data_IF_954268363872
#
_entry.id   IF_954268363872
#
_cell.length_a   1.000
_cell.length_b   1.000
_cell.length_c   1.000
_cell.angle_alpha   90.00
_cell.angle_beta   90.00
_cell.angle_gamma   90.00
#
_symmetry.space_group_name_H-M   'P 1'
#
loop_
_entity.id
_entity.type
_entity.pdbx_description
1 polymer ?
#
# COMPACT_ATOMS: atom_id res chain seq x y z
N UNK A 1 -0.63 -26.76 -7.64
CA UNK A 1 -1.55 -25.91 -6.90
C UNK A 1 -1.43 -24.65 -8.29
N UNK A 2 -2.36 -24.10 -8.12
CA UNK A 2 -2.78 -23.06 -9.07
C UNK A 2 -1.69 -21.59 -8.54
N UNK A 3 -1.46 -20.75 -10.26
CA UNK A 3 -1.04 -19.99 -9.62
C UNK A 3 -1.30 -18.78 -10.07
N UNK A 4 -1.35 -17.62 -9.47
CA UNK A 4 -1.75 -15.90 -10.29
C UNK A 4 -0.86 -15.26 -10.26
N UNK A 5 -0.62 -15.11 -11.13
CA UNK A 5 0.58 -14.15 -11.48
C UNK A 5 0.01 -12.61 -12.07
N UNK A 6 0.70 -11.33 -11.41
CA UNK A 6 0.39 -9.93 -11.94
C UNK A 6 1.52 -9.25 -11.99
N UNK A 7 1.13 -8.96 -13.41
CA UNK A 7 3.21 -7.62 -13.72
C UNK A 7 1.50 -6.25 -13.98
N UNK A 8 2.20 -5.52 -13.73
CA UNK A 8 1.02 -4.36 -13.99
C UNK A 8 -0.89 -4.49 -13.95
N UNK A 9 -0.61 -4.39 -15.27
CA UNK A 9 -2.54 -4.73 -16.10
C UNK A 9 -2.63 -6.14 -16.88
N UNK A 10 -1.32 -6.86 -16.76
CA UNK A 10 -0.89 -8.08 -17.27
C UNK A 10 -1.29 -8.99 -15.82
N UNK A 11 -2.62 -10.02 -16.29
CA UNK A 11 -2.77 -11.31 -15.28
C UNK A 11 -2.86 -12.29 -15.31
N UNK A 12 -2.73 -13.29 -14.99
CA UNK A 12 -3.30 -14.22 -15.50
C UNK A 12 -3.33 -15.95 -14.12
N UNK A 13 -4.33 -16.62 -14.13
CA UNK A 13 -4.21 -17.75 -13.17
C UNK A 13 -3.83 -18.79 -14.02
N UNK A 14 -2.33 -19.65 -14.05
CA UNK A 14 -1.92 -20.86 -14.15
C UNK A 14 -2.14 -21.97 -13.36
N UNK A 15 -1.68 -23.23 -13.95
CA UNK A 15 -1.93 -24.44 -13.35
C UNK A 15 -0.45 -25.17 -13.24
N UNK A 16 0.46 -24.73 -13.45
CA UNK A 16 1.78 -25.25 -13.86
C UNK A 16 2.92 -23.77 -13.65
N UNK A 17 4.41 -24.47 -12.79
CA UNK A 17 5.65 -23.47 -12.89
C UNK A 17 5.48 -23.92 -14.47
N UNK A 18 5.69 -24.27 -15.33
CA UNK A 18 5.76 -24.09 -17.00
C UNK A 18 4.61 -22.81 -17.49
N UNK A 19 3.40 -23.18 -17.08
CA UNK A 19 2.75 -22.23 -17.87
C UNK A 19 3.09 -20.51 -17.11
N UNK A 20 3.22 -20.75 -15.91
CA UNK A 20 4.09 -19.43 -15.38
C UNK A 20 4.89 -18.73 -16.36
N UNK A 21 6.17 -19.02 -16.38
CA UNK A 21 7.44 -19.03 -17.11
C UNK A 21 6.64 -18.51 -18.50
N UNK A 22 6.27 -19.02 -18.85
CA UNK A 22 6.26 -19.02 -20.46
C UNK A 22 4.59 -17.89 -20.62
N UNK A 23 3.91 -17.66 -19.94
CA UNK A 23 3.75 -15.99 -19.51
C UNK A 23 4.12 -15.23 -18.84
N UNK A 24 5.03 -15.36 -18.26
CA UNK A 24 6.37 -14.41 -18.33
C UNK A 24 7.05 -14.25 -19.09
N UNK A 25 7.76 -14.91 -20.05
CA UNK A 25 8.34 -15.04 -21.23
C UNK A 25 7.97 -14.41 -22.11
N UNK A 26 6.18 -14.61 -22.74
CA UNK A 26 5.22 -14.11 -23.32
C UNK A 26 5.35 -12.26 -23.36
N UNK A 27 5.34 -11.85 -22.16
CA UNK A 27 5.25 -10.15 -21.87
C UNK A 27 6.57 -9.43 -22.71
N UNK A 28 7.69 -10.02 -23.20
CA UNK A 28 8.73 -9.43 -23.96
C UNK A 28 9.76 -9.15 -22.91
N UNK A 29 8.88 -7.88 -21.60
CA UNK A 29 9.56 -7.11 -21.09
C UNK A 29 10.51 -7.46 -19.56
N UNK A 30 9.94 -9.16 -19.38
CA UNK A 30 10.93 -9.73 -18.18
C UNK A 30 11.77 -10.87 -18.66
N UNK A 31 12.88 -10.20 -18.64
CA UNK A 31 14.46 -11.72 -18.51
C UNK A 31 14.08 -12.54 -17.24
N UNK A 32 13.42 -13.21 -17.98
CA UNK A 32 13.65 -15.06 -17.05
C UNK A 32 14.72 -15.44 -17.28
N UNK A 33 15.33 -15.09 -16.00
CA UNK A 33 16.73 -15.90 -15.41
C UNK A 33 16.74 -17.16 -15.33
N UNK A 34 18.05 -17.76 -15.53
CA UNK A 34 17.82 -19.47 -14.94
C UNK A 34 17.40 -19.45 -13.07
N UNK A 35 17.91 -18.47 -12.87
CA UNK A 35 17.98 -18.61 -10.96
C UNK A 35 16.30 -18.20 -10.68
N UNK A 36 15.81 -17.38 -11.70
CA UNK A 36 14.46 -17.11 -11.30
C UNK A 36 13.54 -17.77 -11.75
N UNK A 37 13.98 -18.66 -12.94
CA UNK A 37 13.02 -20.16 -13.24
C UNK A 37 13.28 -20.88 -12.03
N UNK A 38 14.35 -21.43 -11.96
CA UNK A 38 14.77 -22.30 -10.60
C UNK A 38 13.90 -21.79 -9.27
N UNK A 39 13.55 -20.77 -8.94
CA UNK A 39 12.95 -20.25 -7.91
C UNK A 39 11.87 -20.37 -7.70
N UNK A 40 10.92 -20.32 -9.16
CA UNK A 40 9.31 -20.17 -9.49
C UNK A 40 9.38 -21.50 -8.97
N UNK A 41 10.31 -22.40 -9.53
CA UNK A 41 9.41 -23.91 -9.91
C UNK A 41 9.68 -24.58 -8.28
N UNK A 42 10.43 -24.35 -7.83
CA UNK A 42 10.67 -24.31 -6.25
C UNK A 42 9.53 -23.67 -5.60
N UNK A 43 9.45 -22.63 -5.58
CA UNK A 43 7.77 -21.58 -5.15
C UNK A 43 6.91 -22.58 -5.31
N UNK A 44 6.56 -22.90 -6.63
CA UNK A 44 5.32 -23.86 -6.94
C UNK A 44 5.20 -25.05 -6.46
N UNK A 45 6.11 -25.66 -6.20
CA UNK A 45 6.33 -26.99 -5.33
C UNK A 45 6.39 -27.42 -3.86
N UNK A 46 6.61 -25.80 -3.38
CA UNK A 46 6.78 -25.89 -1.77
C UNK A 46 5.94 -25.90 -0.91
N UNK A 47 5.27 -25.75 0.07
CA UNK A 47 4.02 -25.75 1.31
C UNK A 47 4.33 -24.13 1.46
N UNK A 48 4.87 -23.63 0.96
CA UNK A 48 4.80 -21.72 1.12
C UNK A 48 3.81 -21.14 0.59
N UNK A 49 2.98 -20.64 1.35
CA UNK A 49 1.44 -19.99 0.96
C UNK A 49 1.93 -19.10 0.67
N UNK A 50 2.86 -18.13 1.01
CA UNK A 50 2.84 -16.83 1.08
C UNK A 50 3.20 -15.78 -0.45
N UNK A 51 2.64 -14.76 -0.87
CA UNK A 51 2.76 -14.44 -2.36
C UNK A 51 4.33 -13.79 -2.24
N UNK A 52 5.14 -14.07 -3.34
CA UNK A 52 6.28 -13.85 -3.54
C UNK A 52 6.43 -13.22 -4.50
N UNK A 53 6.96 -11.56 -4.64
CA UNK A 53 7.38 -10.63 -5.11
C UNK A 53 8.81 -11.03 -5.76
N UNK A 54 8.99 -10.66 -7.39
CA UNK A 54 10.16 -10.42 -8.08
C UNK A 54 10.28 -9.14 -8.46
N UNK A 55 11.68 -8.51 -7.97
CA UNK A 55 11.88 -7.26 -9.01
C UNK A 55 12.61 -7.81 -10.59
N UNK A 56 11.83 -6.64 -11.50
CA UNK A 56 12.75 -7.26 -12.54
C UNK A 56 13.33 -5.92 -12.71
N UNK A 57 13.09 -5.01 -12.26
CA UNK A 57 13.77 -3.86 -12.20
C UNK A 57 13.59 -2.66 -11.28
N UNK A 58 14.38 -1.18 -11.11
CA UNK A 58 14.18 -0.29 -10.37
C UNK A 58 12.20 0.02 -10.35
N UNK A 59 11.98 -0.03 -9.14
CA UNK A 59 10.70 0.22 -9.42
C UNK A 59 9.61 -0.75 -9.54
N UNK A 60 9.80 -1.78 -10.73
CA UNK A 60 9.15 -2.68 -11.31
C UNK A 60 9.39 -4.46 -10.78
N UNK A 61 8.00 -5.24 -10.55
CA UNK A 61 8.28 -6.29 -10.28
C UNK A 61 6.95 -6.62 -10.23
N UNK A 62 6.73 -8.33 -10.75
CA UNK A 62 6.01 -8.91 -10.52
C UNK A 62 5.44 -9.82 -9.46
N UNK A 63 4.17 -10.06 -9.27
CA UNK A 63 3.80 -10.74 -8.08
C UNK A 63 3.40 -12.59 -8.24
N UNK A 64 3.98 -13.40 -7.57
CA UNK A 64 2.99 -14.70 -7.41
C UNK A 64 2.41 -15.19 -6.02
N UNK A 65 1.00 -15.63 -6.91
CA UNK A 65 0.40 -15.99 -5.17
C UNK A 65 -0.33 -17.54 -5.60
N UNK A 66 0.05 -18.09 -4.83
CA UNK A 66 -1.01 -19.43 -4.54
C UNK A 66 -2.04 -19.53 -4.33
N UNK A 67 -2.58 -20.51 -5.59
CA UNK A 67 -4.29 -20.34 -4.75
C UNK A 67 -4.97 -21.51 -5.06
N UNK A 68 -6.13 -21.96 -4.43
CA UNK A 68 -6.96 -22.92 -4.81
C UNK A 68 -7.98 -22.81 -5.81
N UNK A 69 -8.05 -21.59 -6.32
CA UNK A 69 -9.16 -21.20 -7.16
C UNK A 69 -8.55 -21.71 -8.79
N UNK A 70 -9.66 -21.96 -9.04
CA UNK A 70 -9.78 -23.20 -10.66
C UNK A 70 -9.51 -22.06 -11.93
N UNK A 71 -10.33 -20.70 -11.80
CA UNK A 71 -10.28 -19.84 -12.70
C UNK A 71 -10.27 -18.21 -12.42
N UNK A 72 -9.92 -17.38 -13.26
CA UNK A 72 -9.65 -16.07 -12.66
C UNK A 72 -10.93 -15.36 -12.08
N UNK A 73 -12.15 -15.46 -12.58
CA UNK A 73 -13.36 -15.33 -11.74
C UNK A 73 -13.31 -15.72 -10.20
N UNK A 74 -13.21 -16.96 -9.68
CA UNK A 74 -12.70 -17.28 -8.66
C UNK A 74 -12.11 -16.81 -7.79
N UNK A 75 -10.90 -16.56 -8.75
CA UNK A 75 -9.67 -16.10 -7.32
C UNK A 75 -10.35 -14.76 -7.09
N UNK A 76 -10.92 -13.76 -8.08
CA UNK A 76 -11.41 -12.42 -8.04
C UNK A 76 -12.50 -12.38 -7.32
N UNK A 77 -13.41 -13.62 -6.88
CA UNK A 77 -14.40 -13.45 -6.34
C UNK A 77 -14.23 -13.52 -5.05
N UNK A 78 -13.35 -14.68 -4.54
CA UNK A 78 -12.66 -15.43 -3.30
C UNK A 78 -12.17 -14.23 -2.92
N UNK A 79 -11.13 -13.33 -3.47
CA UNK A 79 -10.58 -12.12 -3.40
C UNK A 79 -11.91 -11.04 -2.45
N UNK A 80 -12.78 -10.92 -3.36
CA UNK A 80 -13.99 -9.93 -2.50
C UNK A 80 -14.53 -10.52 -1.66
N UNK A 81 -14.66 -12.15 -1.54
CA UNK A 81 -15.37 -12.40 -0.30
C UNK A 81 -14.64 -12.68 1.04
N UNK A 82 -13.09 -12.75 0.98
CA UNK A 82 -12.94 -12.73 1.83
C UNK A 82 -12.13 -11.03 2.41
N UNK A 83 -12.77 -10.18 1.33
CA UNK A 83 -12.98 -8.75 2.06
C UNK A 83 -13.99 -8.72 2.81
N UNK A 84 -15.46 -9.68 2.36
CA UNK A 84 -16.47 -9.54 3.11
C UNK A 84 -17.22 -10.57 4.65
N UNK A 85 -16.59 -11.61 4.09
CA UNK A 85 -16.57 -12.59 5.35
C UNK A 85 -14.93 -12.77 6.01
N UNK A 86 -15.00 -11.91 6.42
CA UNK A 86 -13.71 -11.73 8.03
C UNK A 86 -14.72 -11.71 9.57
N UNK A 87 -15.82 -11.74 9.68
CA UNK A 87 -16.69 -12.20 10.66
C UNK A 87 -16.92 -13.64 11.02
N UNK A 88 -15.84 -14.18 12.05
CA UNK A 88 -15.92 -14.83 13.32
C UNK A 88 -14.70 -15.50 13.87
N UNK A 89 -14.31 -14.93 14.80
CA UNK A 89 -12.68 -15.39 15.52
C UNK A 89 -12.15 -14.65 14.96
N UNK A 90 -11.18 -13.72 15.60
CA UNK A 90 -9.87 -13.03 15.77
C UNK A 90 -9.97 -12.07 15.93
N UNK A 91 -9.94 -10.97 17.24
CA UNK A 91 -10.34 -9.62 17.15
C UNK A 91 -8.76 -9.32 16.06
N UNK A 92 -8.84 -8.56 14.77
CA UNK A 92 -8.13 -8.50 13.71
C UNK A 92 -8.86 -6.96 13.72
N UNK A 93 -8.85 -6.02 14.30
CA UNK A 93 -9.14 -4.34 13.95
C UNK A 93 -8.65 -3.63 12.74
N UNK A 94 -9.66 -4.34 11.77
CA UNK A 94 -8.42 -3.65 10.69
C UNK A 94 -8.00 -2.39 10.47
N UNK A 95 -7.20 -1.99 10.74
CA UNK A 95 -6.93 0.00 11.03
C UNK A 95 -7.09 0.65 9.66
N UNK A 96 -7.06 -0.15 8.64
CA UNK A 96 -7.85 0.23 7.51
C UNK A 96 -8.80 0.87 7.82
N UNK A 97 -9.80 -0.08 8.14
CA UNK A 97 -11.79 0.10 8.25
C UNK A 97 -11.39 2.05 9.14
N UNK A 98 -10.84 2.04 10.12
CA UNK A 98 -10.94 3.10 11.57
C UNK A 98 -10.70 4.21 10.02
N UNK A 99 -8.94 4.02 9.41
CA UNK A 99 -8.64 5.30 8.83
C UNK A 99 -9.76 5.69 7.92
N UNK A 100 -10.41 5.07 6.72
CA UNK A 100 -11.53 5.49 5.99
C UNK A 100 -12.63 5.80 6.57
N UNK A 101 -12.92 5.45 7.64
CA UNK A 101 -14.06 5.65 8.80
C UNK A 101 -14.69 7.43 8.29
N UNK A 102 -15.87 7.20 7.81
CA UNK A 102 -15.93 8.68 7.96
C UNK A 102 -16.79 9.33 9.02
N UNK A 103 -15.94 10.70 9.38
CA UNK A 103 -15.91 10.85 10.80
C UNK A 103 -16.22 12.33 10.66
N UNK A 104 -16.49 12.81 10.23
CA UNK A 104 -16.63 14.65 9.69
C UNK A 104 -15.97 15.36 11.09
N UNK A 105 -15.30 16.48 11.35
CA UNK A 105 -14.97 17.11 12.21
C UNK A 105 -13.37 17.66 12.41
N UNK A 106 -12.81 18.09 13.32
CA UNK A 106 -11.61 18.21 14.50
C UNK A 106 -10.77 17.30 14.06
N UNK A 107 -9.68 17.45 13.66
CA UNK A 107 -8.57 16.36 13.83
C UNK A 107 -7.15 17.20 14.08
N UNK A 108 -6.60 16.17 15.30
CA UNK A 108 -5.58 16.26 15.73
C UNK A 108 -4.38 15.17 14.55
N UNK A 109 -3.81 15.76 14.00
CA UNK A 109 -2.97 14.47 13.02
C UNK A 109 -1.33 15.17 13.54
N UNK A 110 -0.74 14.26 13.58
CA UNK A 110 0.79 14.04 13.64
C UNK A 110 1.54 13.14 13.23
N UNK A 111 2.56 13.81 12.16
CA UNK A 111 3.29 13.39 11.22
C UNK A 111 4.77 13.06 11.05
N UNK A 112 5.29 12.19 11.19
CA UNK A 112 7.11 11.70 11.69
C UNK A 112 7.33 11.63 9.82
N UNK A 113 8.07 12.46 9.63
CA UNK A 113 8.96 12.17 8.23
C UNK A 113 10.55 13.06 7.87
N UNK A 114 10.63 12.29 6.96
CA UNK A 114 12.21 12.59 6.50
C UNK A 114 12.11 13.90 6.28
N UNK A 115 12.52 15.12 6.31
CA UNK A 115 12.56 16.71 5.54
C UNK A 115 13.71 16.44 4.83
N UNK A 116 13.86 17.27 3.56
CA UNK A 116 14.82 17.52 3.20
C UNK A 116 15.45 18.56 3.68
N UNK A 117 16.80 18.93 3.90
CA UNK A 117 17.46 20.63 4.29
C UNK A 117 18.65 20.58 3.56
N UNK A 118 18.70 21.81 3.39
CA UNK A 118 20.36 22.26 2.80
C UNK A 118 20.70 22.83 3.72
N UNK A 119 22.30 22.18 3.44
CA UNK A 119 23.30 22.76 4.42
C UNK A 119 23.90 23.77 3.82
N UNK A 120 23.56 25.41 4.62
CA UNK A 120 24.01 26.47 4.02
C UNK A 120 25.30 26.10 3.56
N UNK A 121 26.29 25.61 4.69
CA UNK A 121 28.11 25.98 4.50
C UNK A 121 28.76 25.12 3.37
N UNK A 122 27.71 23.85 2.94
CA UNK A 122 28.43 22.43 1.85
C UNK A 122 27.69 22.63 0.83
N UNK A 123 26.71 23.59 0.36
CA UNK A 123 25.25 22.98 -0.60
C UNK A 123 24.95 21.69 -0.44
N UNK A 124 25.10 21.01 0.23
CA UNK A 124 25.02 19.25 0.24
C UNK A 124 23.05 19.27 0.77
N UNK A 125 22.96 18.40 0.68
CA UNK A 125 20.81 18.06 0.79
C UNK A 125 21.62 16.91 2.36
N UNK A 126 20.67 16.83 3.25
CA UNK A 126 20.29 16.05 4.27
C UNK A 126 19.21 15.50 4.26
N UNK A 127 19.07 14.63 4.52
CA UNK A 127 17.49 14.13 5.44
C UNK A 127 17.78 14.11 6.91
N UNK A 128 16.50 15.17 7.58
CA UNK A 128 16.50 15.22 8.83
C UNK A 128 15.37 14.52 9.42
N UNK A 129 15.38 13.67 10.28
CA UNK A 129 13.63 13.12 11.00
C UNK A 129 12.96 14.85 11.80
N UNK A 130 11.51 14.73 11.34
CA UNK A 130 10.77 16.09 11.54
C UNK A 130 9.57 15.18 11.69
N UNK A 131 9.03 15.73 12.85
CA UNK A 131 7.84 15.78 13.20
C UNK A 131 7.10 16.63 12.98
N UNK A 132 5.59 16.63 12.54
CA UNK A 132 5.05 18.19 12.10
C UNK A 132 3.03 17.39 13.01
N UNK A 133 3.15 18.17 13.50
CA UNK A 133 1.40 18.52 13.95
C UNK A 133 0.44 19.42 13.72
N UNK A 134 -0.56 18.97 13.41
CA UNK A 134 -1.50 20.04 13.09
C UNK A 134 -2.99 19.72 13.20
N UNK A 135 -3.92 20.79 13.64
CA UNK A 135 -5.47 20.49 13.70
C UNK A 135 -6.01 21.33 12.29
N UNK A 136 -6.86 20.35 11.78
CA UNK A 136 -7.42 20.28 10.57
C UNK A 136 -8.96 20.28 10.31
N UNK A 137 -9.74 20.65 9.83
CA UNK A 137 -11.18 20.01 9.35
C UNK A 137 -11.12 19.15 8.57
N UNK A 138 -11.43 17.69 8.88
CA UNK A 138 -11.27 16.48 8.20
C UNK A 138 -12.89 15.96 8.15
N UNK A 139 -12.92 15.17 6.60
CA UNK A 139 -13.73 13.81 6.78
C UNK A 139 -13.48 12.73 7.38
N UNK A 140 -12.67 12.23 7.67
CA UNK A 140 -11.46 10.89 7.71
C UNK A 140 -10.41 11.25 9.19
N UNK A 141 -9.84 10.27 9.02
CA UNK A 141 -7.83 10.50 9.72
C UNK A 141 -7.42 10.22 8.48
N UNK A 142 -8.00 9.63 7.65
CA UNK A 142 -7.12 9.60 5.96
C UNK A 142 -7.44 11.07 5.40
N UNK A 143 -8.33 11.28 5.30
CA UNK A 143 -8.55 12.97 5.08
C UNK A 143 -7.50 13.87 5.89
N UNK A 144 -7.04 13.57 7.13
CA UNK A 144 -6.47 14.45 7.74
C UNK A 144 -4.94 14.20 7.30
N UNK A 145 -4.43 13.01 7.13
CA UNK A 145 -3.33 12.67 6.85
C UNK A 145 -3.03 13.18 5.20
N UNK A 146 -3.88 13.32 4.56
CA UNK A 146 -3.71 13.75 3.35
C UNK A 146 -3.97 15.32 2.70
N UNK A 147 -4.56 16.19 3.90
CA UNK A 147 -4.77 17.27 4.07
C UNK A 147 -3.19 18.16 4.63
N UNK A 148 -2.72 17.21 5.36
CA UNK A 148 -1.34 17.69 6.08
C UNK A 148 -0.30 17.24 5.28
N UNK A 149 -0.29 16.07 4.71
CA UNK A 149 0.56 15.92 3.74
C UNK A 149 1.03 16.80 2.41
N UNK A 150 -0.37 17.19 1.83
CA UNK A 150 -0.71 18.27 0.60
C UNK A 150 0.01 19.62 1.29
N UNK A 151 -0.42 19.88 1.90
CA UNK A 151 0.18 21.45 2.69
C UNK A 151 1.78 20.97 2.78
N UNK A 152 2.41 19.76 3.52
CA UNK A 152 3.81 19.79 3.73
C UNK A 152 4.71 19.92 1.88
N UNK A 153 3.76 19.13 1.28
CA UNK A 153 4.90 19.18 0.14
C UNK A 153 4.77 20.66 -0.86
N UNK A 154 4.10 21.65 -0.01
CA UNK A 154 4.05 22.98 -0.62
C UNK A 154 5.09 23.87 0.09
N UNK A 155 5.55 23.46 1.39
CA UNK A 155 6.48 24.10 1.82
C UNK A 155 7.69 23.07 2.42
N UNK A 156 8.25 22.28 1.90
CA UNK A 156 9.52 21.37 1.96
C UNK A 156 9.88 20.62 0.63
N UNK A 157 11.59 20.71 0.49
CA UNK A 157 11.79 20.26 -0.45
C UNK A 157 11.04 19.16 -0.97
N UNK A 158 10.85 18.82 -2.38
CA UNK A 158 9.72 18.01 -3.07
C UNK A 158 10.88 16.56 -2.79
N UNK A 159 11.83 16.53 -2.58
CA UNK A 159 12.34 15.25 -2.06
C UNK A 159 12.30 14.53 -0.76
N UNK A 160 11.53 15.37 0.39
CA UNK A 160 11.17 14.92 1.40
C UNK A 160 10.35 13.31 1.15
N UNK A 161 10.60 12.74 2.48
CA UNK A 161 9.92 11.44 2.10
C UNK A 161 8.88 11.48 3.52
N UNK A 162 7.54 11.52 2.62
CA UNK A 162 6.38 11.25 3.57
C UNK A 162 6.31 9.77 4.10
N UNK A 163 5.43 9.59 5.52
CA UNK A 163 5.63 8.04 5.70
C UNK A 163 3.65 7.38 4.79
N UNK A 164 3.56 6.27 5.23
CA UNK A 164 1.99 6.16 4.78
C UNK A 164 1.03 6.49 5.94
N UNK A 165 0.04 6.56 5.24
CA UNK A 165 -1.32 7.27 6.62
C UNK A 165 -1.56 6.19 7.32
N UNK A 166 -1.08 4.68 7.32
CA UNK A 166 -1.19 3.23 7.79
C UNK A 166 -0.47 2.92 8.49
N UNK A 167 0.89 3.92 8.44
CA UNK A 167 2.32 3.57 9.27
C UNK A 167 2.01 3.93 11.06
N UNK A 168 3.57 3.22 11.39
CA UNK A 168 3.70 3.88 13.09
C UNK A 168 3.99 5.58 12.95
N UNK A 169 4.43 5.88 12.02
CA UNK A 169 4.62 7.25 11.85
C UNK A 169 3.51 8.78 10.81
N UNK A 170 2.47 8.32 11.31
CA UNK A 170 1.20 8.97 11.73
C UNK A 170 0.27 8.63 12.66
N UNK A 171 0.49 9.66 13.42
CA UNK A 171 -0.96 9.71 14.86
C UNK A 171 -1.87 10.23 14.72
N UNK A 172 -3.09 10.19 14.82
CA UNK A 172 -4.03 11.19 14.73
C UNK A 172 -5.39 10.77 15.76
N UNK A 173 -5.84 12.38 16.47
CA UNK A 173 -7.13 12.20 17.57
C UNK A 173 -7.97 12.81 17.32
N UNK A 174 -9.37 12.38 16.95
CA UNK A 174 -10.64 13.16 16.90
C UNK A 174 -10.84 14.15 17.82
N UNK A 175 -11.41 15.33 17.31
CA UNK A 175 -11.68 16.64 18.74
C UNK A 175 -12.88 16.93 19.09
N UNK A 176 -13.59 16.09 17.74
CA UNK A 176 -15.15 16.45 17.77
C UNK A 176 -15.46 17.29 16.28
N UNK A 177 -17.18 17.81 16.11
CA UNK A 177 -17.23 17.82 15.25
C UNK A 177 -17.13 19.95 15.22
N UNK A 178 -17.12 20.44 14.53
CA UNK A 178 -17.15 21.67 14.28
C UNK A 178 -18.86 22.26 14.62
N UNK A 179 -19.10 23.68 15.09
CA UNK A 179 -20.28 24.00 14.88
C UNK A 179 -20.73 24.16 13.73
N UNK A 180 -21.95 23.34 13.20
CA UNK A 180 -22.23 24.16 12.46
C UNK A 180 -23.48 25.35 12.50
N UNK A 181 -23.16 26.58 11.44
CA UNK A 181 -23.28 27.87 11.81
C UNK A 181 -24.82 27.45 12.07
N UNK A 182 -25.56 28.26 12.75
CA UNK A 182 -26.92 28.43 13.37
C UNK A 182 -27.15 28.89 11.73
N UNK A 183 -28.44 28.44 11.14
CA UNK A 183 -28.82 29.10 9.59
C UNK A 183 -29.66 30.49 10.40
N UNK A 184 -29.37 31.54 10.85
CA UNK A 184 -30.40 33.00 10.53
C UNK A 184 -31.52 32.91 9.06
N UNK A 185 -32.80 32.01 9.94
CA UNK A 185 -33.94 32.19 9.29
C UNK A 185 -34.16 33.67 9.32
#
# INVERSE_FOLDING_TARGET
>A
MNLYIRYFDNETLVHSAEEALDFLRSLGEITVTRNMEEDIKEYASSNVMFPKRYKVRAHVYFIIIKTMADNMRDFKEKKAMKATQGSATVHNDNPLAHLNTRKDGWYEGEVEFKRVVLIPSTGKHEYRDTTFVARCKALSALDCYNRIVEYLRTRVDSRSQFPSAKGKKFHYKYLGMWKEAEAKE
#
